data_IF_862696017016
#
_entry.id   IF_862696017016
#
_cell.length_a   1.000
_cell.length_b   1.000
_cell.length_c   1.000
_cell.angle_alpha   90.00
_cell.angle_beta   90.00
_cell.angle_gamma   90.00
#
_symmetry.space_group_name_H-M   'P 1'
#
loop_
_entity.id
_entity.type
_entity.pdbx_description
1 polymer ?
#
# COMPACT_ATOMS: atom_id res chain seq x y z
N UNK A 1 34.66 -1.27 -19.67
CA UNK A 1 35.32 -2.55 -19.24
C UNK A 1 36.90 -1.69 -18.47
N UNK A 2 37.23 -0.91 -18.74
CA UNK A 2 38.27 0.19 -18.16
C UNK A 2 37.99 0.89 -16.52
N UNK A 3 36.84 1.32 -16.72
CA UNK A 3 36.20 2.20 -15.45
C UNK A 3 36.04 1.51 -14.64
N UNK A 4 35.45 0.47 -14.17
CA UNK A 4 35.45 -0.40 -13.46
C UNK A 4 36.81 -1.32 -12.98
N UNK A 5 37.55 -1.47 -13.47
CA UNK A 5 39.16 -2.05 -12.94
C UNK A 5 39.47 -1.01 -12.42
N UNK A 6 39.69 0.35 -12.94
CA UNK A 6 40.43 1.52 -12.50
C UNK A 6 39.66 1.58 -10.97
N UNK A 7 38.47 1.68 -10.78
CA UNK A 7 37.91 2.10 -9.28
C UNK A 7 38.61 0.81 -8.77
N UNK A 8 38.10 -0.40 -8.98
CA UNK A 8 38.51 -1.65 -8.35
C UNK A 8 40.24 -1.33 -7.88
N UNK A 9 41.26 -1.09 -8.25
CA UNK A 9 42.24 -0.76 -8.21
C UNK A 9 42.40 0.62 -7.44
N UNK A 10 41.82 1.46 -7.60
CA UNK A 10 41.52 2.97 -6.61
C UNK A 10 41.38 2.40 -5.11
N UNK A 11 39.99 1.08 -5.31
CA UNK A 11 39.79 1.42 -3.38
C UNK A 11 40.48 0.02 -2.77
N UNK A 12 41.36 -0.92 -3.75
CA UNK A 12 42.33 -1.56 -3.62
C UNK A 12 43.88 -0.47 -2.81
N UNK A 13 43.78 0.33 -3.11
CA UNK A 13 44.98 1.23 -2.76
C UNK A 13 44.48 2.06 -1.59
N UNK A 14 43.38 2.87 -1.78
CA UNK A 14 42.44 3.46 -0.45
C UNK A 14 41.88 2.94 0.41
N UNK A 15 41.82 1.52 0.34
CA UNK A 15 40.96 0.53 1.26
C UNK A 15 41.97 1.17 3.06
N UNK A 16 43.52 0.59 2.93
CA UNK A 16 44.25 0.90 4.21
C UNK A 16 44.56 2.21 4.92
N UNK A 17 43.89 3.41 4.30
CA UNK A 17 43.65 4.53 4.50
C UNK A 17 42.31 5.18 5.06
N UNK A 18 41.02 4.14 4.76
CA UNK A 18 39.77 4.59 5.55
C UNK A 18 39.60 3.90 6.72
N UNK A 19 39.05 4.62 7.86
CA UNK A 19 38.61 4.34 8.82
C UNK A 19 37.57 3.03 8.89
N UNK A 20 37.73 1.81 9.77
CA UNK A 20 36.78 0.79 9.58
C UNK A 20 35.57 1.49 9.89
N UNK A 21 34.80 0.94 9.19
CA UNK A 21 33.33 0.74 9.31
C UNK A 21 32.84 0.47 10.56
N UNK A 22 31.62 1.12 10.80
CA UNK A 22 31.10 1.02 12.10
C UNK A 22 29.56 -0.19 12.04
N UNK A 23 29.73 -1.01 12.60
CA UNK A 23 28.38 -1.51 12.46
C UNK A 23 27.17 -1.14 13.93
N UNK A 24 27.32 -0.26 14.03
CA UNK A 24 26.24 0.32 15.43
C UNK A 24 26.33 2.31 15.35
N UNK A 25 25.68 2.59 16.22
CA UNK A 25 25.27 4.13 16.46
C UNK A 25 25.04 4.16 17.93
N UNK A 26 25.04 5.22 18.61
CA UNK A 26 25.22 5.59 19.90
C UNK A 26 23.35 6.16 20.10
N UNK A 27 22.50 5.70 20.31
CA UNK A 27 21.05 6.13 20.99
C UNK A 27 21.00 7.56 21.58
N UNK A 28 20.27 8.18 21.64
CA UNK A 28 20.45 9.61 22.91
C UNK A 28 18.93 9.63 23.18
N UNK A 29 18.39 10.55 24.03
CA UNK A 29 17.00 10.76 24.65
C UNK A 29 16.03 11.57 23.82
N UNK A 30 16.93 11.85 22.82
CA UNK A 30 16.32 13.17 22.26
C UNK A 30 15.80 12.77 20.75
N UNK A 31 15.99 11.48 20.73
CA UNK A 31 15.11 10.85 19.49
C UNK A 31 16.27 10.75 18.25
N UNK A 32 17.73 11.28 18.55
CA UNK A 32 18.95 11.12 17.49
C UNK A 32 19.34 9.56 18.49
N UNK A 33 20.56 9.27 16.96
CA UNK A 33 21.31 8.62 16.61
C UNK A 33 22.87 8.97 16.55
N UNK A 34 23.55 8.55 16.84
CA UNK A 34 25.16 9.30 16.53
C UNK A 34 26.02 8.04 16.20
N UNK A 35 26.51 8.43 14.83
CA UNK A 35 27.51 7.93 14.25
C UNK A 35 28.89 8.45 14.34
N UNK A 36 29.93 8.03 15.30
CA UNK A 36 30.87 8.82 15.22
C UNK A 36 31.96 8.66 13.95
N UNK A 37 31.60 7.33 12.95
CA UNK A 37 32.25 7.29 11.73
C UNK A 37 31.65 6.53 10.83
N UNK A 38 32.30 6.09 9.62
CA UNK A 38 31.28 5.41 8.74
C UNK A 38 30.72 4.26 8.82
N UNK A 39 29.19 3.95 8.29
CA UNK A 39 28.83 3.00 8.79
C UNK A 39 28.99 1.99 8.05
N UNK A 40 29.09 0.68 8.14
CA UNK A 40 28.25 -0.27 7.34
C UNK A 40 27.49 -0.04 6.71
N UNK A 41 27.23 -0.79 5.49
CA UNK A 41 26.31 -0.29 4.16
C UNK A 41 24.73 -0.83 4.56
N UNK A 42 24.48 -1.49 5.10
CA UNK A 42 22.88 -2.09 5.66
C UNK A 42 22.79 -1.53 6.69
N UNK A 43 23.70 -1.15 7.82
CA UNK A 43 23.06 -0.46 8.93
C UNK A 43 22.66 1.09 8.22
N UNK A 44 23.68 1.50 7.61
CA UNK A 44 23.32 3.50 6.68
C UNK A 44 22.19 2.75 6.03
N UNK A 45 22.14 2.53 4.79
CA UNK A 45 20.47 2.12 4.14
C UNK A 45 19.78 2.01 4.90
N UNK A 46 19.23 1.33 6.66
CA UNK A 46 18.61 0.91 7.49
C UNK A 46 17.78 2.19 7.76
N UNK A 47 19.22 3.03 8.40
CA UNK A 47 18.86 4.37 8.97
C UNK A 47 18.87 5.38 8.04
N UNK A 48 18.49 5.46 6.99
CA UNK A 48 18.92 6.25 6.03
C UNK A 48 17.11 6.42 5.90
N UNK A 49 16.12 5.06 6.06
CA UNK A 49 15.13 5.27 5.54
C UNK A 49 14.65 5.69 6.91
N UNK A 50 14.92 4.81 8.32
CA UNK A 50 14.28 4.73 9.67
C UNK A 50 14.08 6.13 10.44
N UNK A 51 15.42 7.06 9.65
CA UNK A 51 15.58 8.38 10.02
C UNK A 51 15.97 9.72 9.53
N UNK A 52 16.24 10.57 9.77
CA UNK A 52 16.14 12.10 8.51
C UNK A 52 17.87 12.30 9.06
N UNK A 53 18.54 12.92 8.13
CA UNK A 53 19.83 13.08 8.46
C UNK A 53 19.87 14.94 8.82
N UNK A 54 20.21 15.41 9.85
CA UNK A 54 20.71 16.24 10.54
C UNK A 54 21.65 16.75 10.45
N UNK A 55 23.02 16.34 10.48
CA UNK A 55 24.29 16.75 10.21
C UNK A 55 25.09 15.51 9.50
N UNK A 56 26.16 15.66 8.71
CA UNK A 56 27.20 15.19 8.61
C UNK A 56 28.62 15.55 8.67
N UNK A 57 28.78 15.86 9.90
CA UNK A 57 29.95 16.50 10.38
C UNK A 57 30.93 15.51 10.19
N UNK A 58 31.72 15.77 11.82
CA UNK A 58 32.69 14.80 11.78
C UNK A 58 32.12 13.54 12.67
N UNK A 59 30.23 13.47 13.16
CA UNK A 59 29.65 12.28 13.07
C UNK A 59 28.62 12.97 12.60
N UNK A 60 27.97 11.39 11.92
CA UNK A 60 26.70 11.45 11.47
C UNK A 60 25.64 11.57 12.16
N UNK A 61 25.05 12.83 12.44
CA UNK A 61 23.41 12.53 13.37
C UNK A 61 22.25 12.21 12.64
N UNK A 62 21.96 11.13 12.82
CA UNK A 62 20.09 10.79 12.24
C UNK A 62 19.44 11.25 13.17
N UNK A 63 18.41 11.86 13.22
CA UNK A 63 16.91 11.59 13.97
C UNK A 63 15.64 11.13 13.35
N UNK A 64 15.50 10.73 14.30
CA UNK A 64 13.91 9.95 14.75
C UNK A 64 12.64 10.64 14.84
N UNK A 65 11.68 10.89 13.44
CA UNK A 65 10.45 11.54 13.01
C UNK A 65 9.40 11.02 13.41
N UNK A 66 8.19 10.89 13.48
CA UNK A 66 7.30 10.18 13.16
C UNK A 66 7.06 9.78 11.60
N UNK A 67 7.39 11.10 10.68
CA UNK A 67 7.07 10.50 9.30
C UNK A 67 8.19 9.49 8.87
N UNK A 68 9.43 9.61 9.22
CA UNK A 68 10.32 8.51 9.32
C UNK A 68 10.30 7.19 9.97
N UNK A 69 9.85 6.96 10.81
CA UNK A 69 9.16 5.75 11.07
C UNK A 69 7.99 5.07 10.34
N UNK A 70 7.49 5.91 10.20
CA UNK A 70 6.26 5.40 8.89
C UNK A 70 6.71 4.87 7.62
N UNK A 71 8.01 5.81 7.03
CA UNK A 71 8.24 5.44 5.93
C UNK A 71 8.77 3.88 5.98
N UNK A 72 9.30 3.81 6.95
CA UNK A 72 10.14 2.62 7.54
C UNK A 72 9.03 1.25 7.85
N UNK A 73 7.86 1.53 8.39
CA UNK A 73 6.23 0.98 8.19
C UNK A 73 6.04 0.66 6.79
N UNK A 74 5.77 1.54 5.94
CA UNK A 74 5.67 1.71 4.77
C UNK A 74 6.18 0.79 4.02
N UNK A 75 7.82 0.39 4.43
CA UNK A 75 8.38 -0.64 3.53
C UNK A 75 8.47 -1.59 3.91
N UNK A 76 7.44 -2.19 4.61
CA UNK A 76 6.75 -3.55 5.29
C UNK A 76 7.56 -4.28 6.45
N UNK A 77 8.19 -3.30 6.82
CA UNK A 77 8.64 -3.43 8.20
C UNK A 77 7.26 -3.68 9.62
N UNK A 78 8.11 -4.28 10.75
CA UNK A 78 6.81 -4.63 11.69
C UNK A 78 7.77 -3.69 12.86
N UNK A 79 6.65 -3.10 13.68
CA UNK A 79 7.66 -2.47 14.97
C UNK A 79 8.58 -3.28 15.53
N UNK A 80 8.14 -4.84 15.88
CA UNK A 80 9.53 -5.76 16.75
C UNK A 80 10.50 -5.86 15.40
N UNK A 81 10.45 -5.62 14.58
CA UNK A 81 11.44 -5.52 13.55
C UNK A 81 12.41 -4.33 13.65
N UNK A 82 11.61 -3.40 13.87
CA UNK A 82 12.57 -1.60 13.92
C UNK A 82 12.86 -1.69 15.53
N UNK A 83 12.37 -2.38 16.56
CA UNK A 83 13.02 -2.31 18.54
C UNK A 83 14.16 -3.32 18.25
N UNK A 84 14.08 -4.78 17.10
CA UNK A 84 15.05 -5.78 17.15
C UNK A 84 16.14 -4.92 16.64
N UNK A 85 16.16 -4.35 15.00
CA UNK A 85 17.53 -3.83 14.94
C UNK A 85 17.76 -2.98 15.64
N UNK A 86 17.15 -2.00 15.76
CA UNK A 86 18.19 -0.59 16.99
C UNK A 86 18.65 -1.62 18.29
N UNK A 87 18.08 -2.26 18.80
CA UNK A 87 18.71 -3.40 20.18
C UNK A 87 19.76 -3.98 19.13
N UNK A 88 19.87 -4.55 18.15
CA UNK A 88 21.34 -5.23 17.39
C UNK A 88 22.21 -4.03 17.13
N UNK A 89 21.97 -3.09 16.81
CA UNK A 89 23.02 -2.14 16.41
C UNK A 89 23.24 -1.00 17.45
N UNK A 90 22.73 -0.86 18.49
CA UNK A 90 23.15 0.29 19.56
C UNK A 90 24.15 -0.11 20.50
N UNK A 91 25.05 0.91 20.80
CA UNK A 91 25.87 0.83 21.52
C UNK A 91 25.32 0.99 22.82
N UNK A 92 24.46 2.14 23.11
CA UNK A 92 23.31 2.28 24.26
C UNK A 92 21.95 1.51 24.14
N UNK A 93 21.41 1.30 25.64
CA UNK A 93 20.08 0.67 25.42
C UNK A 93 19.42 1.41 25.05
N UNK A 94 18.27 0.87 23.92
CA UNK A 94 17.13 2.13 23.50
C UNK A 94 16.43 3.05 23.95
N UNK A 95 16.72 4.29 24.10
CA UNK A 95 15.58 5.15 25.21
C UNK A 95 14.57 4.85 24.95
N UNK A 96 13.83 4.96 25.94
CA UNK A 96 12.16 4.78 26.15
C UNK A 96 11.42 5.83 25.14
N UNK A 97 12.05 7.20 25.31
CA UNK A 97 10.84 8.06 24.10
C UNK A 97 10.84 7.40 22.45
N UNK A 98 12.24 7.03 22.37
CA UNK A 98 12.18 6.39 20.77
C UNK A 98 11.43 5.09 20.93
N UNK A 99 11.27 3.77 21.83
CA UNK A 99 10.56 3.14 21.68
C UNK A 99 8.95 3.60 21.99
N UNK A 100 8.60 4.54 22.55
CA UNK A 100 7.41 5.11 22.40
C UNK A 100 6.59 5.40 21.25
N UNK A 101 7.53 6.19 20.22
CA UNK A 101 7.72 6.57 19.50
C UNK A 101 7.24 5.60 18.08
N UNK A 102 8.19 4.74 18.03
CA UNK A 102 7.75 3.33 16.83
C UNK A 102 6.74 2.43 17.62
N UNK A 103 5.93 2.42 18.60
CA UNK A 103 4.67 2.22 18.80
C UNK A 103 3.89 2.76 18.54
N UNK A 104 3.55 4.14 18.64
CA UNK A 104 2.67 4.92 18.56
C UNK A 104 2.24 5.22 17.04
N UNK A 105 3.27 5.14 16.42
CA UNK A 105 3.38 4.94 14.96
C UNK A 105 2.65 3.80 14.18
N UNK A 106 3.47 3.07 15.15
CA UNK A 106 3.14 1.39 14.50
C UNK A 106 1.74 1.09 14.48
N UNK A 107 0.91 1.67 16.16
CA UNK A 107 -0.30 1.31 16.43
C UNK A 107 -1.23 2.32 15.42
N UNK A 108 -0.97 3.47 14.98
CA UNK A 108 -1.48 4.45 14.10
C UNK A 108 -1.24 3.52 12.60
N UNK A 109 -0.37 3.07 12.01
CA UNK A 109 0.10 2.26 10.76
C UNK A 109 -1.58 1.24 10.90
N UNK A 110 -1.46 1.44 9.43
CA UNK A 110 -2.26 0.28 8.79
C UNK A 110 -3.98 0.28 9.02
N UNK A 111 -4.32 1.00 9.91
CA UNK A 111 -5.45 1.19 10.21
C UNK A 111 -7.22 1.81 9.11
N UNK A 112 -5.99 2.45 7.96
CA UNK A 112 -6.89 2.68 6.91
C UNK A 112 -6.29 1.89 6.14
N UNK A 113 -7.02 0.76 4.84
CA UNK A 113 -6.56 0.02 4.16
C UNK A 113 -7.32 0.35 2.50
N UNK A 114 -6.41 0.46 1.61
CA UNK A 114 -7.25 1.01 0.32
C UNK A 114 -7.01 -0.45 -0.62
N UNK A 115 -7.57 -0.83 -1.04
CA UNK A 115 -7.82 -1.96 -2.03
C UNK A 115 -8.46 -1.42 -3.31
N UNK A 116 -8.09 -2.10 -4.21
CA UNK A 116 -8.85 -1.76 -5.96
C UNK A 116 -10.49 -1.95 -5.95
N UNK A 117 -11.72 -1.33 -6.22
CA UNK A 117 -12.50 -2.27 -6.56
C UNK A 117 -13.05 -1.39 -7.98
N UNK A 118 -13.40 -2.77 -8.96
CA UNK A 118 -13.40 -1.71 -10.21
C UNK A 118 -15.08 -1.46 -10.40
N UNK A 119 -15.67 -2.39 -10.03
CA UNK A 119 -17.64 -2.39 -9.63
C UNK A 119 -17.81 -2.81 -8.16
N UNK A 120 -18.95 -2.09 -7.84
CA UNK A 120 -19.83 -2.56 -6.82
C UNK A 120 -21.07 -2.93 -7.05
N UNK A 121 -21.79 -4.06 -6.43
CA UNK A 121 -22.97 -4.60 -6.04
C UNK A 121 -23.73 -3.79 -4.94
N UNK A 122 -24.91 -3.03 -5.08
CA UNK A 122 -25.63 -2.96 -3.85
C UNK A 122 -26.78 -3.32 -3.67
N UNK A 123 -27.41 -3.98 -2.77
CA UNK A 123 -28.40 -4.60 -2.76
C UNK A 123 -29.27 -4.22 -1.22
N UNK A 124 -30.24 -4.05 -1.10
CA UNK A 124 -31.07 -4.02 0.51
C UNK A 124 -31.33 -5.16 1.21
N UNK A 125 -31.13 -6.19 0.70
CA UNK A 125 -31.24 -7.66 0.84
C UNK A 125 -29.77 -7.87 1.14
N UNK A 126 -29.62 -8.36 2.73
CA UNK A 126 -28.19 -9.12 2.72
C UNK A 126 -28.31 -10.31 2.50
N UNK A 127 -29.38 -10.81 2.64
CA UNK A 127 -29.75 -12.36 2.69
C UNK A 127 -28.80 -13.12 0.81
N UNK A 128 -29.73 -11.89 0.00
CA UNK A 128 -29.11 -12.04 -1.24
C UNK A 128 -28.06 -12.21 -1.77
N UNK A 129 -27.06 -11.15 -1.20
CA UNK A 129 -25.69 -10.70 -1.25
C UNK A 129 -24.75 -12.01 -0.80
N UNK A 130 -25.15 -12.55 0.04
CA UNK A 130 -24.81 -13.65 0.89
C UNK A 130 -25.17 -14.99 0.09
N UNK A 131 -25.74 -15.16 -0.55
CA UNK A 131 -26.47 -16.35 -1.43
C UNK A 131 -25.28 -15.88 -2.79
N UNK A 132 -24.96 -15.13 -3.15
CA UNK A 132 -24.37 -14.61 -4.13
C UNK A 132 -22.85 -14.45 -4.39
N UNK A 133 -22.25 -14.81 -2.65
CA UNK A 133 -21.12 -14.87 -2.30
C UNK A 133 -21.06 -16.18 -2.11
N UNK A 134 -22.30 -17.61 -1.55
CA UNK A 134 -21.83 -18.76 -1.63
C UNK A 134 -21.68 -19.65 -2.95
N UNK A 135 -22.63 -19.04 -4.20
CA UNK A 135 -22.84 -20.13 -5.41
C UNK A 135 -21.48 -19.37 -6.06
N UNK A 136 -21.21 -20.94 -6.10
CA UNK A 136 -19.91 -21.26 -6.99
C UNK A 136 -19.48 -20.89 -8.10
N UNK A 137 -20.91 -20.35 -9.38
CA UNK A 137 -20.57 -19.74 -10.22
C UNK A 137 -20.55 -18.35 -10.22
N UNK A 138 -20.29 -17.49 -8.74
CA UNK A 138 -19.66 -16.42 -8.82
C UNK A 138 -18.02 -16.26 -8.27
N UNK A 139 -17.48 -16.94 -8.13
CA UNK A 139 -16.25 -17.69 -7.84
C UNK A 139 -14.90 -16.27 -8.85
N UNK A 140 -15.58 -16.61 -10.25
CA UNK A 140 -14.74 -15.75 -11.04
C UNK A 140 -14.81 -14.58 -10.92
N UNK A 141 -16.09 -13.88 -10.39
CA UNK A 141 -15.81 -12.40 -10.09
C UNK A 141 -15.27 -11.64 -9.12
N UNK A 142 -14.82 -12.55 -8.32
CA UNK A 142 -14.15 -12.16 -6.94
C UNK A 142 -14.43 -10.89 -6.22
N UNK A 143 -15.72 -11.36 -6.12
CA UNK A 143 -16.37 -10.72 -5.28
C UNK A 143 -15.99 -10.73 -3.84
N UNK A 144 -15.73 -9.14 -2.83
CA UNK A 144 -15.35 -9.40 -1.62
C UNK A 144 -16.83 -8.37 -1.34
N UNK A 145 -17.00 -8.78 0.30
CA UNK A 145 -18.29 -8.21 1.17
C UNK A 145 -17.03 -6.92 1.37
N UNK A 146 -17.90 -5.69 1.43
CA UNK A 146 -17.60 -4.49 2.01
C UNK A 146 -18.33 -3.70 3.03
N UNK A 147 -19.34 -3.92 2.88
CA UNK A 147 -20.79 -3.47 4.30
C UNK A 147 -21.76 -4.84 3.90
N UNK A 148 -22.64 -4.78 4.80
CA UNK A 148 -23.68 -5.91 4.68
C UNK A 148 -24.58 -5.46 3.45
N UNK A 149 -24.75 -4.45 2.57
CA UNK A 149 -25.46 -4.32 1.25
C UNK A 149 -24.66 -4.27 0.48
N UNK A 150 -23.09 -4.24 0.47
CA UNK A 150 -22.30 -4.07 -0.32
C UNK A 150 -21.29 -5.08 -0.84
N UNK A 151 -21.26 -5.33 -2.11
CA UNK A 151 -20.10 -5.98 -2.45
C UNK A 151 -19.45 -5.49 -3.18
N UNK A 152 -18.13 -5.63 -3.21
CA UNK A 152 -16.68 -4.87 -4.44
C UNK A 152 -16.37 -6.18 -5.57
N UNK A 153 -16.43 -5.99 -6.56
CA UNK A 153 -15.99 -7.05 -7.69
C UNK A 153 -14.19 -6.32 -8.13
N UNK A 154 -13.67 -7.14 -8.88
CA UNK A 154 -12.41 -6.63 -9.76
C UNK A 154 -12.61 -6.37 -10.98
N UNK A 155 -13.95 -6.83 -11.47
CA UNK A 155 -14.31 -6.83 -13.13
C UNK A 155 -14.74 -5.74 -13.13
N UNK A 156 -14.90 -4.95 -14.36
CA UNK A 156 -15.36 -3.83 -14.81
C UNK A 156 -17.02 -3.85 -14.57
N UNK A 157 -17.40 -2.42 -14.60
CA UNK A 157 -19.35 -3.05 -14.30
C UNK A 157 -19.91 -3.56 -15.20
N UNK A 158 -20.03 -3.37 -16.58
CA UNK A 158 -20.39 -3.91 -17.75
C UNK A 158 -20.16 -5.47 -17.94
N UNK A 159 -19.23 -5.99 -17.51
CA UNK A 159 -18.50 -7.31 -17.51
C UNK A 159 -19.46 -8.07 -16.17
N UNK A 160 -19.64 -7.37 -14.81
CA UNK A 160 -20.41 -7.66 -13.59
C UNK A 160 -21.98 -7.68 -13.78
N UNK A 161 -22.21 -6.42 -14.93
CA UNK A 161 -23.50 -6.96 -15.24
C UNK A 161 -24.39 -8.07 -16.09
N UNK A 162 -23.42 -7.96 -16.94
CA UNK A 162 -23.46 -9.47 -17.88
C UNK A 162 -23.30 -10.74 -17.17
N UNK A 163 -22.90 -10.84 -16.37
CA UNK A 163 -22.17 -11.89 -15.58
C UNK A 163 -23.33 -12.40 -14.08
N UNK A 164 -24.05 -11.61 -13.50
CA UNK A 164 -24.72 -11.49 -12.89
C UNK A 164 -26.06 -11.40 -13.47
N UNK A 165 -26.48 -11.05 -14.79
CA UNK A 165 -27.62 -11.46 -15.66
C UNK A 165 -27.61 -13.58 -16.19
N UNK A 166 -26.39 -13.49 -16.32
CA UNK A 166 -26.03 -14.96 -16.61
C UNK A 166 -26.54 -15.54 -15.66
N UNK A 167 -26.12 -15.21 -14.41
CA UNK A 167 -26.32 -16.07 -13.13
C UNK A 167 -27.61 -16.65 -12.54
N UNK A 168 -28.64 -15.75 -13.77
CA UNK A 168 -30.15 -15.78 -13.16
C UNK A 168 -30.02 -13.82 -12.65
N UNK A 169 -29.65 -13.31 -12.06
CA UNK A 169 -30.22 -12.35 -10.94
C UNK A 169 -30.48 -10.97 -12.13
N UNK A 170 -31.34 -9.93 -11.61
CA UNK A 170 -31.81 -8.85 -12.20
C UNK A 170 -31.33 -7.87 -11.98
N UNK A 171 -29.94 -7.60 -11.70
CA UNK A 171 -28.97 -6.09 -11.89
C UNK A 171 -29.63 -5.00 -12.78
N UNK A 172 -29.63 -3.83 -12.00
CA UNK A 172 -29.73 -2.28 -12.74
C UNK A 172 -28.30 -1.70 -12.62
N UNK A 173 -28.06 -1.28 -13.53
CA UNK A 173 -26.40 -0.17 -13.77
C UNK A 173 -27.14 0.50 -12.98
N UNK A 174 -25.94 1.31 -11.92
CA UNK A 174 -25.79 2.42 -11.34
C UNK A 174 -24.76 3.68 -11.65
N UNK A 175 -25.23 5.08 -11.99
CA UNK A 175 -24.21 5.71 -12.23
C UNK A 175 -23.23 6.64 -11.64
N UNK A 176 -22.21 6.63 -12.15
CA UNK A 176 -21.18 7.70 -10.58
C UNK A 176 -21.60 8.23 -9.95
N UNK A 177 -23.16 8.48 -9.65
CA UNK A 177 -23.57 9.35 -8.84
C UNK A 177 -24.35 8.30 -8.09
N UNK A 178 -24.66 7.58 -8.25
CA UNK A 178 -25.01 6.40 -7.85
C UNK A 178 -26.82 6.25 -7.84
N UNK A 179 -27.04 6.81 -8.90
CA UNK A 179 -28.80 7.16 -9.38
C UNK A 179 -28.54 5.58 -10.45
N UNK A 180 -29.86 4.93 -10.46
CA UNK A 180 -29.92 3.36 -10.89
C UNK A 180 -29.97 3.94 -12.95
N UNK A 181 -29.42 3.72 -13.21
CA UNK A 181 -29.57 3.66 -14.50
C UNK A 181 -30.49 2.64 -15.58
N UNK A 182 -31.65 3.46 -15.62
CA UNK A 182 -32.47 2.48 -16.69
C UNK A 182 -32.02 2.28 -17.70
N UNK A 183 -31.26 1.31 -18.70
CA UNK A 183 -31.11 1.50 -20.22
C UNK A 183 -32.46 0.80 -20.70
N UNK A 184 -33.63 1.60 -20.97
CA UNK A 184 -34.56 0.94 -21.93
C UNK A 184 -33.60 0.36 -23.06
N UNK A 185 -34.42 -0.66 -23.16
CA UNK A 185 -34.22 -1.49 -25.07
C UNK A 185 -34.63 -0.58 -25.37
N UNK A 186 -34.16 -0.11 -26.82
CA UNK A 186 -34.67 0.57 -27.66
C UNK A 186 -35.50 -0.03 -28.41
N UNK A 187 -36.71 0.34 -28.30
CA UNK A 187 -38.12 -0.14 -28.91
C UNK A 187 -38.06 -0.20 -30.49
N UNK A 188 -37.83 -1.06 -30.68
CA UNK A 188 -37.75 -1.25 -32.38
C UNK A 188 -39.67 -0.72 -32.80
N UNK A 189 -40.03 0.42 -33.36
CA UNK A 189 -40.75 1.19 -33.69
C UNK A 189 -41.13 0.92 -35.43
N UNK A 190 -42.05 0.28 -35.39
CA UNK A 190 -42.66 -0.49 -36.67
C UNK A 190 -42.10 0.65 -37.66
N UNK A 191 -42.12 1.22 -38.67
CA UNK A 191 -42.37 1.97 -39.51
C UNK A 191 -43.85 2.83 -40.02
N UNK A 192 -44.38 3.87 -40.05
CA UNK A 192 -45.58 4.77 -40.01
C UNK A 192 -46.28 4.10 -41.29
N UNK A 193 -47.47 2.95 -41.03
CA UNK A 193 -48.10 2.72 -42.61
C UNK A 193 -48.74 3.63 -43.31
N UNK A 194 -48.57 3.85 -44.27
CA UNK A 194 -49.30 4.99 -45.39
C UNK A 194 -50.21 4.82 -45.74
N UNK A 195 -51.50 5.45 -45.32
CA UNK A 195 -52.86 5.55 -45.64
C UNK A 195 -53.11 5.20 -46.97
N UNK A 196 -53.92 4.40 -47.57
CA UNK A 196 -54.28 3.91 -49.17
C UNK A 196 -54.94 5.18 -49.62
N UNK A 197 -54.95 5.87 -51.04
CA UNK A 197 -55.08 6.88 -51.77
C UNK A 197 -56.59 6.67 -51.87
N UNK A 198 -57.55 7.55 -51.56
CA UNK A 198 -58.90 7.28 -52.62
C UNK A 198 -59.01 7.64 -53.92
N UNK A 199 -60.12 7.21 -54.70
CA UNK A 199 -60.27 6.78 -56.13
C UNK A 199 -60.67 8.26 -56.46
#
# INVERSE_FOLDING_TARGET
TGIAACAARAAEVLAPLLPEPLDHVLLQADLTAVAPGPLERPLAETLDVLAEIESKGGATVYRFTPDSVRRALDSGRTAEDLHAFLAEHSRTPVPQPLSYLIDDVARRHGHLRVGAASAYVRCEDDGLLAEILADKRSEGLRLRRLAPTVLAAELDPAALLTRLREMGYAPAAESAEGDVLITRPGVHRTPPRTPPAPV
#
